data_IF_028959945735
#
_entry.id   IF_028959945735
#
_cell.length_a   1.000
_cell.length_b   1.000
_cell.length_c   1.000
_cell.angle_alpha   90.00
_cell.angle_beta   90.00
_cell.angle_gamma   90.00
#
_symmetry.space_group_name_H-M   'P 1'
#
loop_
_entity.id
_entity.type
_entity.pdbx_description
1 polymer ?
#
# COMPACT_ATOMS: atom_id res chain seq x y z
N UNK A 1 -6.02 2.99 13.58
CA UNK A 1 -4.90 1.98 13.64
C UNK A 1 -3.57 3.32 12.89
N UNK A 2 -2.46 3.07 12.97
CA UNK A 2 -1.10 3.27 12.36
C UNK A 2 -0.38 2.26 11.54
N UNK A 3 -0.96 3.17 9.90
CA UNK A 3 -0.16 2.05 9.38
C UNK A 3 1.11 2.55 8.82
N UNK A 4 2.04 1.39 8.78
CA UNK A 4 3.10 1.59 7.77
C UNK A 4 3.18 0.28 6.96
N UNK A 5 4.44 0.86 5.76
CA UNK A 5 4.49 0.08 4.63
C UNK A 5 5.39 0.19 4.17
N UNK A 6 5.77 -0.54 3.20
CA UNK A 6 6.90 -0.21 1.79
C UNK A 6 6.14 -0.68 0.37
N UNK A 7 6.24 0.14 -0.32
CA UNK A 7 5.38 0.42 -1.52
C UNK A 7 6.65 0.10 -2.91
N UNK A 8 6.30 -0.94 -3.45
CA UNK A 8 7.10 -0.89 -4.81
C UNK A 8 6.08 -0.90 -5.89
N UNK A 9 6.47 -0.91 -7.05
CA UNK A 9 6.18 -0.92 -8.45
C UNK A 9 7.11 -1.59 -9.40
N UNK A 10 6.47 -2.75 -10.32
CA UNK A 10 7.29 -3.66 -11.13
C UNK A 10 7.09 -3.24 -12.41
N UNK A 11 8.30 -3.21 -13.49
CA UNK A 11 8.02 -2.73 -14.92
C UNK A 11 9.37 -2.45 -15.41
N UNK A 12 9.17 -2.01 -16.65
CA UNK A 12 10.58 -1.78 -17.46
C UNK A 12 10.97 -0.37 -17.30
N UNK A 13 12.02 -0.13 -16.97
CA UNK A 13 12.46 1.40 -17.35
C UNK A 13 12.35 2.26 -16.35
N UNK A 14 11.59 1.98 -15.01
CA UNK A 14 11.75 2.75 -14.22
C UNK A 14 10.65 2.55 -12.57
N UNK A 15 10.93 2.42 -11.58
CA UNK A 15 10.21 1.66 -10.84
C UNK A 15 10.09 2.60 -9.22
N UNK A 16 8.81 2.79 -8.79
CA UNK A 16 9.07 3.32 -7.71
C UNK A 16 9.36 2.34 -6.40
N UNK A 17 10.09 3.21 -5.91
CA UNK A 17 10.48 2.54 -4.53
C UNK A 17 9.90 3.65 -2.84
N UNK A 18 9.32 2.74 -3.09
CA UNK A 18 8.84 4.40 -1.20
C UNK A 18 8.47 3.77 -0.54
N UNK A 19 8.15 4.41 0.98
CA UNK A 19 7.53 3.93 1.95
C UNK A 19 6.10 5.15 2.25
N UNK A 20 5.13 4.00 2.96
CA UNK A 20 4.01 4.70 3.28
C UNK A 20 3.58 4.79 4.60
N UNK A 21 2.87 5.86 5.14
CA UNK A 21 2.79 6.02 6.84
C UNK A 21 1.53 6.80 6.93
N UNK A 22 0.54 6.20 7.59
CA UNK A 22 -0.80 6.61 7.60
C UNK A 22 -1.50 6.35 9.04
N UNK A 23 -2.49 6.83 8.72
CA UNK A 23 -3.77 6.21 10.00
C UNK A 23 -4.84 5.74 8.68
N UNK A 24 -5.09 4.68 9.97
CA UNK A 24 -6.55 3.78 9.03
C UNK A 24 -7.52 3.47 10.95
N UNK A 25 -8.70 2.96 10.15
CA UNK A 25 -9.92 2.81 10.84
C UNK A 25 -10.54 1.88 10.31
N UNK A 26 -10.68 0.52 11.56
CA UNK A 26 -11.69 -0.56 11.50
C UNK A 26 -13.14 0.26 11.38
N UNK A 27 -13.48 -0.39 10.18
CA UNK A 27 -15.42 -0.56 10.11
C UNK A 27 -15.84 -2.10 10.27
N UNK A 28 -17.15 -1.45 10.94
CA UNK A 28 -17.78 -2.48 11.68
C UNK A 28 -19.09 -3.36 10.95
N UNK A 29 -19.42 -2.49 10.02
CA UNK A 29 -20.61 -2.52 9.22
C UNK A 29 -20.03 -2.31 7.59
N UNK A 30 -20.66 -3.78 6.85
CA UNK A 30 -20.43 -3.74 5.36
C UNK A 30 -19.34 -4.58 4.95
N UNK A 31 -18.92 -4.75 4.02
CA UNK A 31 -17.89 -5.85 3.04
C UNK A 31 -16.65 -5.29 3.07
N UNK A 32 -16.67 -3.77 3.60
CA UNK A 32 -14.95 -3.25 4.34
C UNK A 32 -15.16 -3.43 5.30
N UNK A 33 -13.70 -3.75 5.91
CA UNK A 33 -12.72 -4.30 6.95
C UNK A 33 -12.46 -2.62 7.98
N UNK A 34 -11.85 -2.08 6.43
CA UNK A 34 -11.13 -0.97 7.40
C UNK A 34 -10.70 0.13 6.24
N UNK A 35 -10.52 1.85 6.14
CA UNK A 35 -10.00 2.20 5.33
C UNK A 35 -9.00 2.98 6.09
N UNK A 36 -8.17 3.74 5.22
CA UNK A 36 -7.06 3.84 5.45
C UNK A 36 -6.36 5.35 4.65
N UNK A 37 -5.79 6.08 5.71
CA UNK A 37 -5.10 7.47 4.91
C UNK A 37 -3.41 7.28 4.67
N UNK A 38 -3.08 7.19 3.48
CA UNK A 38 -1.34 7.18 4.07
C UNK A 38 -1.11 8.31 3.01
N UNK A 39 0.20 8.95 3.78
CA UNK A 39 1.04 9.51 2.78
C UNK A 39 2.45 8.24 2.06
N UNK A 40 2.63 8.66 1.00
CA UNK A 40 3.69 7.77 0.64
C UNK A 40 5.03 8.29 -0.26
N UNK A 41 6.11 8.12 0.57
CA UNK A 41 7.46 9.09 -0.22
C UNK A 41 8.46 7.71 -0.40
N UNK A 42 8.65 8.29 -1.75
CA UNK A 42 9.43 7.68 -2.39
C UNK A 42 10.72 8.10 -3.79
N UNK A 43 11.29 7.16 -4.11
CA UNK A 43 11.94 7.61 -5.34
C UNK A 43 11.77 7.05 -6.82
N UNK A 44 12.10 7.45 -7.58
CA UNK A 44 12.12 6.72 -9.15
C UNK A 44 13.21 6.03 -9.64
N UNK A 45 13.92 4.70 -8.88
CA UNK A 45 14.70 4.04 -9.70
C UNK A 45 15.19 3.88 -11.02
N UNK A 46 15.92 4.40 -11.59
CA UNK A 46 16.02 4.09 -12.88
C UNK A 46 16.85 2.46 -13.05
N UNK A 47 16.30 1.36 -13.79
CA UNK A 47 16.85 0.16 -13.95
C UNK A 47 17.62 -0.10 -15.08
N UNK A 48 18.00 1.18 -15.81
CA UNK A 48 19.15 1.14 -16.73
C UNK A 48 20.70 1.08 -15.64
N UNK A 49 20.67 1.65 -14.71
CA UNK A 49 21.51 2.20 -13.97
C UNK A 49 21.92 0.68 -13.29
N UNK A 50 23.09 -0.10 -13.21
CA UNK A 50 23.82 -1.18 -12.94
C UNK A 50 23.75 -0.85 -11.49
N UNK A 51 23.64 0.25 -10.82
CA UNK A 51 24.16 0.64 -9.36
C UNK A 51 23.03 2.35 -8.88
N UNK A 52 22.07 1.95 -7.95
CA UNK A 52 21.84 3.08 -7.44
C UNK A 52 21.47 4.35 -7.95
N UNK A 53 20.75 4.43 -9.12
CA UNK A 53 20.53 5.30 -9.85
C UNK A 53 18.80 6.15 -9.86
N UNK A 54 18.44 6.91 -8.68
CA UNK A 54 17.80 7.14 -8.45
C UNK A 54 17.76 8.75 -9.02
N UNK A 55 16.75 8.74 -9.98
CA UNK A 55 16.10 9.66 -10.66
C UNK A 55 15.34 10.60 -10.57
N UNK A 56 14.62 10.73 -9.41
CA UNK A 56 13.79 11.62 -8.88
C UNK A 56 13.12 10.92 -7.72
N UNK A 57 12.46 12.11 -7.14
CA UNK A 57 11.39 11.73 -6.22
C UNK A 57 9.83 11.74 -6.52
N UNK A 58 9.31 11.13 -5.57
CA UNK A 58 7.62 10.55 -5.87
C UNK A 58 7.06 11.32 -4.37
N UNK A 59 6.37 11.76 -4.28
CA UNK A 59 5.08 11.89 -2.75
C UNK A 59 3.55 11.34 -3.45
N UNK A 60 3.05 10.55 -2.68
CA UNK A 60 1.86 10.84 -2.80
C UNK A 60 0.74 10.60 -1.88
N UNK A 61 -0.67 10.76 -1.65
CA UNK A 61 -1.76 10.51 -1.03
C UNK A 61 -2.37 9.48 -1.25
N UNK A 62 -2.78 8.38 -0.11
CA UNK A 62 -3.50 7.17 -0.90
C UNK A 62 -4.06 6.85 0.09
N UNK A 63 -5.50 7.02 -0.31
CA UNK A 63 -6.77 6.10 0.43
C UNK A 63 -7.23 4.85 -0.04
N UNK A 64 -7.15 4.31 0.76
CA UNK A 64 -7.26 2.86 0.75
C UNK A 64 -8.61 1.87 1.52
N UNK A 65 -9.08 1.22 0.91
CA UNK A 65 -10.29 0.54 1.18
C UNK A 65 -10.15 -0.91 1.13
N UNK A 66 -9.84 -1.58 2.51
CA UNK A 66 -9.69 -3.05 3.00
C UNK A 66 -11.06 -4.01 2.67
N UNK A 67 -11.41 -5.15 2.47
CA UNK A 67 -12.30 -5.78 2.21
C UNK A 67 -12.13 -7.10 3.69
N UNK A 68 -13.04 -7.43 3.65
CA UNK A 68 -13.15 -8.55 5.03
C UNK A 68 -11.80 -9.72 4.54
N UNK A 69 -11.08 -10.09 5.67
CA UNK A 69 -9.93 -10.81 5.30
C UNK A 69 -11.08 -12.40 5.14
N UNK A 70 -10.62 -13.63 4.32
CA UNK A 70 -11.17 -14.89 5.00
C UNK A 70 -10.05 -15.62 5.33
N UNK A 71 -10.27 -16.17 6.31
CA UNK A 71 -9.46 -16.88 6.90
C UNK A 71 -9.38 -17.99 6.39
N UNK A 72 -8.00 -18.61 5.86
CA UNK A 72 -7.40 -19.68 5.08
C UNK A 72 -6.34 -20.66 6.49
N UNK A 73 -6.30 -19.90 7.27
CA UNK A 73 -5.64 -20.71 7.84
C UNK A 73 -5.12 -20.03 9.56
N UNK A 74 -5.71 -20.83 10.87
CA UNK A 74 -5.08 -20.58 11.72
C UNK A 74 -3.67 -21.39 12.68
N UNK A 75 -2.73 -21.09 13.47
CA UNK A 75 -1.86 -21.07 14.08
C UNK A 75 -1.31 -20.64 14.93
N UNK A 76 -0.65 -21.91 16.02
CA UNK A 76 -0.29 -21.37 17.13
C UNK A 76 -1.11 -21.71 18.51
N UNK A 77 -0.47 -21.57 19.97
CA UNK A 77 -1.34 -22.28 20.83
C UNK A 77 -2.79 -21.41 20.75
N UNK A 78 -3.84 -22.37 21.84
CA UNK A 78 -5.11 -21.98 21.83
C UNK A 78 -4.95 -20.71 22.60
N UNK A 79 -4.16 -20.30 23.44
CA UNK A 79 -4.05 -19.07 24.22
C UNK A 79 -4.09 -17.91 23.54
N UNK A 80 -3.11 -17.70 21.80
CA UNK A 80 -2.72 -17.22 21.14
C UNK A 80 -2.51 -17.14 19.72
N UNK A 81 -3.84 -18.14 19.12
CA UNK A 81 -4.09 -17.88 17.81
C UNK A 81 -3.36 -16.68 16.79
N UNK A 82 -2.31 -17.33 15.90
CA UNK A 82 -2.29 -16.37 14.56
C UNK A 82 -3.54 -16.30 13.65
N UNK A 83 -3.96 -15.65 13.08
CA UNK A 83 -4.82 -15.84 12.18
C UNK A 83 -4.02 -15.72 10.50
N UNK A 84 -4.16 -16.29 9.47
CA UNK A 84 -3.70 -16.32 8.34
C UNK A 84 -4.77 -16.02 7.21
N UNK A 85 -5.24 -14.87 6.57
CA UNK A 85 -6.32 -14.20 6.15
C UNK A 85 -5.85 -13.59 4.37
N UNK A 86 -6.90 -14.03 3.26
CA UNK A 86 -6.73 -13.12 2.17
C UNK A 86 -8.03 -12.28 2.57
N UNK A 87 -7.25 -10.99 1.74
CA UNK A 87 -8.06 -9.84 1.38
C UNK A 87 -8.05 -9.37 0.22
N UNK A 88 -8.86 -8.23 -0.18
CA UNK A 88 -8.57 -7.52 -1.14
C UNK A 88 -8.77 -6.06 -0.64
N UNK A 89 -7.57 -5.66 -1.23
CA UNK A 89 -7.38 -3.84 -1.26
C UNK A 89 -7.55 -3.02 -2.06
N UNK A 90 -8.50 -1.74 -2.24
CA UNK A 90 -8.16 -0.75 -3.52
C UNK A 90 -7.62 0.23 -2.90
N UNK A 91 -7.16 0.45 -3.67
CA UNK A 91 -6.14 1.63 -3.40
C UNK A 91 -6.18 2.87 -4.79
N UNK A 92 -6.46 4.36 -3.77
CA UNK A 92 -6.49 5.16 -4.80
C UNK A 92 -5.52 6.49 -4.38
N UNK A 93 -4.56 6.88 -5.29
CA UNK A 93 -3.09 7.59 -4.78
C UNK A 93 -3.56 8.78 -6.07
N UNK A 94 -3.24 10.20 -5.23
CA UNK A 94 -2.53 11.19 -5.86
C UNK A 94 -1.26 11.39 -5.80
N UNK A 95 -0.39 11.48 -7.06
CA UNK A 95 1.02 11.41 -6.88
C UNK A 95 1.49 12.87 -7.18
N UNK A 96 2.47 13.37 -6.96
CA UNK A 96 3.83 13.96 -7.29
C UNK A 96 4.76 14.01 -7.64
N UNK A 97 5.53 14.46 -8.53
CA UNK A 97 6.84 14.33 -8.42
C UNK A 97 7.93 15.22 -9.02
N UNK A 98 9.57 15.13 -8.75
CA UNK A 98 10.03 15.67 -9.15
C UNK A 98 10.91 15.19 -9.83
N UNK A 99 11.31 15.47 -10.80
CA UNK A 99 11.83 14.99 -11.91
C UNK A 99 11.69 13.32 -11.96
N UNK A 100 10.53 13.49 -12.67
CA UNK A 100 9.64 12.17 -12.65
C UNK A 100 9.95 11.87 -14.13
N UNK A 101 10.46 10.50 -14.52
CA UNK A 101 10.43 9.78 -15.48
C UNK A 101 9.45 9.16 -16.45
N UNK A 102 8.28 9.68 -15.81
CA UNK A 102 6.82 9.60 -16.25
C UNK A 102 6.99 10.72 -17.27
N UNK A 103 6.63 10.51 -18.63
CA UNK A 103 6.19 11.57 -19.72
C UNK A 103 4.53 12.01 -19.35
N UNK A 104 3.70 11.69 -18.10
CA UNK A 104 2.73 11.96 -17.51
C UNK A 104 2.73 13.53 -17.10
N UNK A 105 3.65 13.67 -16.86
CA UNK A 105 3.54 15.41 -15.86
C UNK A 105 2.90 15.15 -14.64
N UNK A 106 3.42 15.98 -13.71
CA UNK A 106 3.13 16.14 -12.04
C UNK A 106 1.71 17.21 -12.31
N UNK A 107 0.94 16.54 -11.10
CA UNK A 107 0.29 16.23 -10.56
C UNK A 107 0.03 14.26 -11.38
N UNK A 108 -0.51 13.56 -11.24
CA UNK A 108 -0.83 12.48 -11.60
C UNK A 108 -1.57 11.85 -10.54
N UNK A 109 -2.43 10.57 -11.33
CA UNK A 109 -2.85 9.67 -10.08
C UNK A 109 -2.72 8.32 -10.05
N UNK A 110 -3.30 7.53 -9.33
CA UNK A 110 -3.25 6.01 -9.59
C UNK A 110 -4.47 5.17 -8.97
N UNK A 111 -4.51 4.19 -9.82
CA UNK A 111 -5.71 3.23 -8.84
C UNK A 111 -5.26 1.63 -8.79
N UNK A 112 -5.11 0.97 -7.71
CA UNK A 112 -4.79 -0.05 -7.46
C UNK A 112 -5.76 -1.22 -6.71
N UNK A 113 -5.86 -2.56 -7.33
CA UNK A 113 -6.60 -3.56 -6.72
C UNK A 113 -5.43 -4.94 -6.24
N UNK A 114 -5.50 -4.79 -4.80
CA UNK A 114 -4.71 -5.61 -4.70
C UNK A 114 -5.07 -6.62 -3.24
N UNK A 115 -4.84 -7.93 -4.38
CA UNK A 115 -4.92 -9.08 -3.01
C UNK A 115 -3.84 -9.60 -2.22
N UNK A 116 -4.53 -9.94 -1.10
CA UNK A 116 -3.63 -9.41 -0.03
C UNK A 116 -3.38 -10.71 0.80
N UNK A 117 -2.48 -11.13 1.55
CA UNK A 117 -2.38 -12.06 2.50
C UNK A 117 -2.08 -11.53 3.57
N UNK A 118 -2.57 -11.61 4.80
CA UNK A 118 -2.91 -11.36 6.09
C UNK A 118 -2.12 -11.89 7.09
N UNK A 119 -0.78 -11.57 8.17
CA UNK A 119 -0.93 -12.88 9.01
C UNK A 119 -1.07 -11.59 10.96
N UNK A 120 -1.63 -11.84 11.15
CA UNK A 120 -1.94 -10.67 12.28
C UNK A 120 -1.90 -9.44 11.69
N UNK A 121 -0.24 -8.43 12.45
CA UNK A 121 -0.70 -7.12 12.18
C UNK A 121 0.11 -7.30 10.26
N UNK A 122 0.64 -7.88 10.26
CA UNK A 122 1.46 -7.91 8.54
C UNK A 122 0.68 -8.45 7.93
N UNK A 123 1.00 -8.01 6.57
CA UNK A 123 0.22 -7.81 5.07
C UNK A 123 0.71 -7.96 3.96
N UNK A 124 0.88 -8.35 3.41
CA UNK A 124 1.40 -8.69 1.68
C UNK A 124 0.57 -8.23 0.85
N UNK A 125 0.47 -7.28 -0.36
CA UNK A 125 -0.27 -7.01 -1.07
C UNK A 125 0.27 -7.17 -2.58
N UNK A 126 -0.07 -7.49 -3.72
CA UNK A 126 0.29 -7.86 -4.82
C UNK A 126 -1.05 -7.65 -5.33
N UNK A 127 -0.79 -6.34 -7.14
CA UNK A 127 -1.61 -6.54 -7.87
C UNK A 127 -1.39 -5.49 -9.03
N UNK A 128 -2.28 -5.28 -10.09
CA UNK A 128 -2.07 -4.36 -11.04
C UNK A 128 -2.30 -2.78 -10.20
N UNK A 129 -1.52 -1.66 -10.60
CA UNK A 129 -1.87 -0.11 -10.56
C UNK A 129 -2.06 0.52 -12.24
N UNK A 130 -2.83 0.90 -12.12
CA UNK A 130 -3.15 1.54 -13.16
C UNK A 130 -2.73 3.26 -13.29
N UNK A 131 -1.57 3.78 -13.41
CA UNK A 131 -1.06 4.73 -13.51
C UNK A 131 -2.30 5.72 -14.44
N UNK A 132 -2.62 7.20 -14.01
CA UNK A 132 -3.50 8.26 -15.01
C UNK A 132 -2.95 9.47 -15.35
N UNK A 133 -2.76 9.82 -16.79
CA UNK A 133 -2.04 11.42 -17.25
C UNK A 133 -2.62 11.64 -18.43
N UNK A 134 -1.77 11.67 -19.11
CA UNK A 134 -1.76 11.62 -20.88
C UNK A 134 -2.12 10.67 -21.00
N UNK A 135 -1.47 9.56 -20.92
CA UNK A 135 -1.84 8.27 -21.01
C UNK A 135 -2.21 7.09 -20.14
N UNK A 136 -2.73 6.27 -20.11
CA UNK A 136 -2.60 5.09 -19.14
C UNK A 136 -1.52 4.07 -18.61
N UNK A 137 -1.06 3.76 -17.94
CA UNK A 137 -0.02 2.81 -17.53
C UNK A 137 -0.41 1.91 -16.88
N UNK A 138 0.10 0.92 -17.11
CA UNK A 138 -0.31 -0.35 -15.62
C UNK A 138 0.85 -1.51 -15.45
N UNK A 139 0.62 -0.89 -14.25
CA UNK A 139 2.24 -1.66 -13.60
C UNK A 139 2.28 -2.61 -12.52
N UNK A 140 3.17 -3.39 -12.40
CA UNK A 140 2.49 -4.70 -10.88
C UNK A 140 2.89 -3.59 -10.10
N UNK A 141 2.14 -3.53 -8.76
CA UNK A 141 2.67 -3.09 -7.54
C UNK A 141 3.07 -4.28 -6.62
N UNK A 142 3.50 -4.34 -5.75
CA UNK A 142 4.22 -5.13 -4.33
C UNK A 142 3.84 -4.39 -2.93
N UNK A 143 2.92 -4.15 -2.09
CA UNK A 143 3.07 -3.66 -0.98
C UNK A 143 3.54 -4.45 0.38
N UNK A 144 4.20 -3.83 1.15
CA UNK A 144 4.39 -4.33 2.58
C UNK A 144 3.47 -3.68 3.59
N UNK A 145 2.78 -4.32 4.42
CA UNK A 145 1.94 -3.42 5.67
C UNK A 145 2.41 -3.97 6.53
N UNK A 146 2.09 -2.93 7.84
CA UNK A 146 2.02 -3.18 9.38
C UNK A 146 1.26 -2.60 9.61
N UNK A 147 0.12 -3.17 10.03
CA UNK A 147 -0.98 -2.09 10.89
C UNK A 147 -0.99 -2.04 12.98
N UNK A 148 -0.40 -1.13 13.22
CA UNK A 148 -0.23 -0.92 14.63
C UNK A 148 -1.56 -0.77 15.29
N UNK A 149 -2.10 -1.27 15.73
CA UNK A 149 -3.44 -1.16 17.17
C UNK A 149 -2.88 0.43 17.63
N UNK A 150 -3.85 1.31 17.55
CA UNK A 150 -3.31 2.63 18.49
C UNK A 150 -3.83 2.20 19.86
N UNK A 151 -2.79 2.79 20.93
CA UNK A 151 -2.95 1.93 22.49
C UNK A 151 -4.77 2.18 22.72
N UNK A 152 -5.03 1.69 23.42
CA UNK A 152 -6.85 2.03 24.14
C UNK A 152 -6.06 2.67 24.96
N UNK A 153 -7.01 3.94 25.16
CA UNK A 153 -6.49 5.17 26.18
C UNK A 153 -7.55 3.90 27.01
N UNK A 154 -6.94 3.21 28.40
CA UNK A 154 -8.05 2.63 29.37
C UNK A 154 -9.32 3.97 29.49
N UNK A 155 -9.89 3.99 29.54
CA UNK A 155 -11.29 3.95 29.91
C UNK A 155 -11.37 3.93 31.12
N UNK A 156 -10.75 3.93 31.94
CA UNK A 156 -10.74 3.38 33.69
C UNK A 156 -12.54 3.28 34.11
N UNK A 157 -13.31 2.80 34.36
CA UNK A 157 -14.71 3.09 35.04
C UNK A 157 -14.70 4.60 35.84
#
# INVERSE_FOLDING_TARGET
>A
MVTFGLAYTVGSGWQIQGFDVGYGRGMRSGPIAALSLSARLGEFIDQRAIIGGSQGFVFGATLAARSRALTIAEFGADTAPSRVGLDVTVETTGYAGAHSPLGIGSPWGAVSVLPGLRVGQFGLVLGPTAFFGSATIIRAFLGLRFDVPLARRDRHP
#
